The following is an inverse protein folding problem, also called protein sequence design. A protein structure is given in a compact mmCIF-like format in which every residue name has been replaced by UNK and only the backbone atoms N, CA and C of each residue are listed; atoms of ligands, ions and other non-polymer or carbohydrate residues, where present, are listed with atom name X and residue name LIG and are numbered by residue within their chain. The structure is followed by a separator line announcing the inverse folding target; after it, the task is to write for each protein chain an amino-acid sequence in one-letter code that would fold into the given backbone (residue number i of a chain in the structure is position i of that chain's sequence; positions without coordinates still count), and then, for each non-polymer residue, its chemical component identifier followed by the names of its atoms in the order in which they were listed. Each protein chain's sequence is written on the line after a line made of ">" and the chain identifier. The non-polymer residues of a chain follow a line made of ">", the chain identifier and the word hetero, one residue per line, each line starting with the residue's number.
data_IF_356522257306
#
_entry.id   IF_356522257306
#
_cell.length_a   1.000
_cell.length_b   1.000
_cell.length_c   1.000
_cell.angle_alpha   90.00
_cell.angle_beta   90.00
_cell.angle_gamma   90.00
#
_symmetry.space_group_name_H-M   'P 1'
#
loop_
_entity.id
_entity.type
_entity.pdbx_description
1 polymer ?
#
# COMPACT_ATOMS: atom_id res chain seq x y z
N UNK A 1 19.39 12.17 23.30
CA UNK A 1 19.57 11.60 22.02
C UNK A 1 18.89 10.55 21.55
N UNK A 2 17.19 11.22 21.52
CA UNK A 2 16.64 9.87 21.19
C UNK A 2 15.49 9.95 19.79
N UNK A 3 16.32 10.79 18.91
CA UNK A 3 15.97 11.56 18.21
C UNK A 3 16.60 11.06 16.63
N UNK A 4 17.16 10.05 16.22
CA UNK A 4 18.01 9.39 15.36
C UNK A 4 17.44 8.15 14.68
N UNK A 5 16.10 7.67 15.35
CA UNK A 5 16.04 6.51 15.13
C UNK A 5 14.86 6.17 14.24
N UNK A 6 14.14 7.37 14.46
CA UNK A 6 12.96 7.49 13.24
C UNK A 6 13.48 7.73 11.75
N UNK A 7 14.31 8.49 11.16
CA UNK A 7 14.41 8.68 9.26
C UNK A 7 15.16 7.24 9.23
N UNK A 8 15.28 6.07 9.42
CA UNK A 8 16.07 5.26 8.52
C UNK A 8 15.28 4.00 8.60
N UNK A 9 14.01 4.31 9.44
CA UNK A 9 12.84 2.83 9.11
C UNK A 9 12.01 3.61 8.19
N UNK A 10 11.75 4.39 7.55
CA UNK A 10 10.92 4.67 6.42
C UNK A 10 11.29 3.70 5.24
N UNK A 11 10.93 2.28 5.76
CA UNK A 11 10.81 1.00 4.74
C UNK A 11 9.15 1.69 5.04
N UNK A 12 8.83 1.99 3.19
CA UNK A 12 7.86 2.94 2.98
C UNK A 12 6.71 1.42 3.23
N UNK A 13 5.62 2.16 3.24
CA UNK A 13 4.16 1.04 4.15
C UNK A 13 4.06 0.11 3.17
N UNK A 14 4.10 0.32 1.56
CA UNK A 14 4.16 -0.24 0.25
C UNK A 14 4.66 -1.48 0.20
N UNK A 15 5.98 -1.62 0.81
CA UNK A 15 6.59 -2.85 0.94
C UNK A 15 6.65 -3.63 2.08
N UNK A 16 5.68 -3.28 3.03
CA UNK A 16 5.71 -4.03 4.15
C UNK A 16 4.22 -4.81 3.58
N UNK A 17 4.50 -6.26 4.36
CA UNK A 17 3.29 -7.28 4.03
C UNK A 17 1.93 -6.79 4.70
N UNK A 18 0.84 -7.04 3.72
CA UNK A 18 -0.58 -6.85 4.28
C UNK A 18 -0.80 -7.80 5.33
N UNK A 19 -0.72 -8.51 6.24
CA UNK A 19 -0.54 -8.91 7.58
C UNK A 19 0.23 -7.82 8.54
N UNK A 20 1.26 -7.71 8.65
CA UNK A 20 2.17 -6.97 9.02
C UNK A 20 1.93 -5.69 9.44
N UNK A 21 0.44 -4.90 8.54
CA UNK A 21 0.17 -4.06 8.84
C UNK A 21 -1.64 -3.80 8.95
N UNK A 22 -2.36 -4.47 8.48
CA UNK A 22 -3.82 -5.32 8.26
C UNK A 22 -3.49 -6.16 9.77
N UNK A 23 -4.70 -6.01 10.20
CA UNK A 23 -5.17 -7.15 11.19
C UNK A 23 -5.84 -8.02 11.32
N UNK A 24 -7.10 -7.89 9.91
CA UNK A 24 -7.91 -8.58 9.14
C UNK A 24 -7.03 -8.97 8.11
N UNK A 25 -5.68 -9.37 7.53
CA UNK A 25 -5.11 -9.78 6.48
C UNK A 25 -4.38 -11.10 7.23
N UNK A 26 -4.20 -12.08 6.43
CA UNK A 26 -3.44 -13.06 6.75
C UNK A 26 -2.29 -12.95 5.46
N UNK A 27 -2.15 -11.72 4.47
CA UNK A 27 -1.81 -12.27 3.03
C UNK A 27 -0.02 -11.97 3.84
N UNK A 28 0.30 -12.79 2.48
CA UNK A 28 2.02 -12.32 2.56
C UNK A 28 2.58 -11.30 1.24
N UNK A 29 1.48 -10.94 0.54
CA UNK A 29 1.46 -9.99 -0.42
C UNK A 29 2.16 -8.61 -0.45
N UNK A 30 2.87 -7.96 -0.46
CA UNK A 30 3.40 -6.66 0.01
C UNK A 30 2.03 -5.46 -0.18
N UNK A 31 1.49 -4.67 0.44
CA UNK A 31 0.77 -3.30 0.20
C UNK A 31 0.67 -2.84 -1.07
N UNK A 32 2.03 -2.77 -1.24
CA UNK A 32 1.85 -2.16 -3.10
C UNK A 32 1.39 -2.96 -4.02
N UNK A 33 1.40 -4.33 -4.21
CA UNK A 33 0.68 -5.38 -5.02
C UNK A 33 -0.31 -5.62 -4.88
N UNK A 34 -0.92 -5.19 -3.73
CA UNK A 34 -2.02 -5.85 -3.28
C UNK A 34 -3.01 -4.40 -4.16
N UNK A 35 -2.50 -3.28 -3.77
CA UNK A 35 -2.64 -2.33 -4.48
C UNK A 35 -2.56 -2.21 -5.97
N UNK A 36 -2.21 -2.58 -6.93
CA UNK A 36 -1.84 -2.83 -8.03
C UNK A 36 -2.83 -3.84 -8.52
N UNK A 37 -3.00 -4.65 -7.88
CA UNK A 37 -3.96 -5.93 -8.42
C UNK A 37 -5.00 -5.27 -8.05
N UNK A 38 -5.82 -4.48 -7.37
CA UNK A 38 -7.18 -3.93 -7.19
C UNK A 38 -7.36 -3.03 -8.11
N UNK A 39 -6.19 -1.72 -8.49
CA UNK A 39 -6.59 -1.90 -9.49
C UNK A 39 -5.95 -2.25 -11.56
N UNK A 40 -5.52 -3.19 -11.41
CA UNK A 40 -5.69 -4.25 -12.32
C UNK A 40 -6.65 -4.73 -12.54
N UNK A 41 -7.86 -4.95 -11.75
CA UNK A 41 -9.32 -5.21 -11.84
C UNK A 41 -10.48 -4.48 -12.15
N UNK A 42 -10.08 -3.21 -11.62
CA UNK A 42 -10.58 -1.64 -11.85
C UNK A 42 -10.67 -1.18 -13.03
N UNK A 43 -9.24 -1.74 -14.01
CA UNK A 43 -8.99 -1.16 -14.95
C UNK A 43 -9.23 -2.10 -16.30
N UNK A 44 -9.73 -3.19 -15.83
CA UNK A 44 -9.38 -3.80 -16.83
C UNK A 44 -7.90 -4.59 -17.36
N UNK A 45 -7.37 -4.86 -16.65
CA UNK A 45 -5.93 -4.96 -16.75
C UNK A 45 -4.95 -4.12 -17.80
N UNK A 46 -5.36 -2.61 -17.76
CA UNK A 46 -4.80 -1.65 -18.37
C UNK A 46 -3.81 -1.18 -17.52
N UNK A 47 -2.40 -1.59 -17.49
CA UNK A 47 -1.09 -1.59 -16.98
C UNK A 47 -1.06 -0.25 -16.89
N UNK A 48 -1.24 0.69 -18.03
CA UNK A 48 -0.81 2.26 -18.11
C UNK A 48 -1.86 3.13 -16.89
N UNK A 49 -2.94 2.50 -17.10
CA UNK A 49 -3.99 2.90 -16.09
C UNK A 49 -3.65 2.88 -14.19
N UNK A 50 -3.37 1.40 -14.51
CA UNK A 50 -2.80 0.79 -13.10
C UNK A 50 -1.58 1.65 -12.70
N UNK A 51 -0.43 2.11 -13.52
CA UNK A 51 0.82 2.58 -12.98
C UNK A 51 0.43 4.16 -12.80
N UNK A 52 -0.75 4.88 -13.22
CA UNK A 52 -0.72 6.30 -13.00
C UNK A 52 -1.81 6.52 -12.02
N UNK A 53 -2.90 5.11 -11.71
CA UNK A 53 -3.43 5.37 -10.60
C UNK A 53 -2.69 4.88 -9.15
N UNK A 54 -1.43 4.40 -9.73
CA UNK A 54 -0.65 3.95 -8.33
C UNK A 54 0.20 5.01 -7.85
N UNK A 55 0.75 6.22 -8.62
CA UNK A 55 1.39 7.42 -8.65
C UNK A 55 1.16 8.06 -7.22
N UNK A 56 -0.02 8.43 -6.81
CA UNK A 56 -0.24 9.38 -5.51
C UNK A 56 0.26 8.55 -4.74
N UNK A 57 0.28 6.74 -4.55
CA UNK A 57 0.40 6.26 -3.21
C UNK A 57 2.02 6.37 -3.26
N UNK A 58 2.83 6.58 -4.10
CA UNK A 58 4.30 6.63 -3.99
C UNK A 58 4.62 7.80 -3.42
N UNK A 59 3.79 8.72 -3.38
CA UNK A 59 4.22 10.02 -2.35
C UNK A 59 2.96 10.36 -1.23
N UNK A 60 2.09 9.55 -1.15
CA UNK A 60 0.94 9.91 -0.05
C UNK A 60 1.61 9.55 1.14
N UNK A 61 0.89 10.33 1.84
CA UNK A 61 1.16 9.94 3.61
C UNK A 61 0.40 8.28 4.22
N UNK A 62 1.39 7.30 4.69
CA UNK A 62 1.13 6.13 5.47
C UNK A 62 -0.40 5.64 5.90
N UNK A 63 -1.27 6.96 6.59
CA UNK A 63 -2.39 7.12 6.90
C UNK A 63 -3.64 7.08 5.99
N UNK A 64 -3.31 7.79 4.94
CA UNK A 64 -3.91 7.51 3.61
C UNK A 64 -4.35 6.32 2.74
N UNK A 65 -2.90 6.19 3.04
CA UNK A 65 -2.70 4.55 2.26
C UNK A 65 -3.38 3.66 2.87
N UNK A 66 -3.34 3.47 4.23
CA UNK A 66 -4.17 2.13 5.12
C UNK A 66 -5.65 2.82 5.23
N UNK A 67 -5.57 4.13 4.95
CA UNK A 67 -7.50 4.22 5.08
C UNK A 67 -8.20 3.66 3.44
N UNK A 68 -7.11 3.89 2.55
CA UNK A 68 -7.73 3.50 0.94
C UNK A 68 -7.52 1.94 1.46
N UNK A 69 -6.88 1.39 1.78
CA UNK A 69 -6.56 -0.13 1.57
C UNK A 69 -7.94 -0.99 2.70
N UNK A 70 -8.11 0.10 3.81
CA UNK A 70 -9.00 -0.79 4.74
C UNK A 70 -10.61 -0.52 4.13
N UNK A 71 -10.51 0.37 3.17
CA UNK A 71 -11.99 1.20 2.25
C UNK A 71 -11.96 -0.01 1.01
N UNK A 72 -11.08 -0.05 0.72
CA UNK A 72 -11.52 -0.70 -0.36
C UNK A 72 -11.05 -2.25 -0.81
N UNK A 73 -10.35 -3.06 0.25
CA UNK A 73 -9.36 -4.33 0.08
C UNK A 73 -10.15 -5.14 1.16
N UNK A 74 -10.64 -4.17 1.72
CA UNK A 74 -10.92 -5.49 3.43
C UNK A 74 -12.60 -6.35 2.96
N UNK A 75 -12.42 -7.27 2.94
CA UNK A 75 -13.51 -8.32 2.31
C UNK A 75 -14.13 -8.58 3.55
#
# INVERSE_FOLDING_TARGET
>A
MAEEKGKIFKTALLDRHMKEVFDWSDSNVPVRDALWDYFMEKNGRDTMKTEQDMLPFLKDDDDKIEAFVNDNLKK
#
